data_IF_048308611968
#
_entry.id   IF_048308611968
#
_cell.length_a   1.000
_cell.length_b   1.000
_cell.length_c   1.000
_cell.angle_alpha   90.00
_cell.angle_beta   90.00
_cell.angle_gamma   90.00
#
_symmetry.space_group_name_H-M   'P 1'
#
loop_
_entity.id
_entity.type
_entity.pdbx_description
1 polymer ?
#
# COMPACT_ATOMS: atom_id res chain seq x y z
N UNK A 1 -9.67 9.81 -2.59
CA UNK A 1 -9.16 9.04 -2.15
C UNK A 1 -9.18 7.45 -2.75
N UNK A 2 -8.31 6.80 -2.66
CA UNK A 2 -7.82 5.59 -3.45
C UNK A 2 -7.36 4.94 -2.47
N UNK A 3 -7.86 3.56 -2.72
CA UNK A 3 -7.18 2.20 -1.54
C UNK A 3 -6.19 1.26 -2.80
N UNK A 4 -5.18 1.21 -3.02
CA UNK A 4 -4.53 0.02 -3.14
C UNK A 4 -4.29 -1.15 -2.92
N UNK A 5 -4.76 -2.45 -3.17
CA UNK A 5 -4.41 -3.43 -2.53
C UNK A 5 -3.70 -4.77 -3.61
N UNK A 6 -2.87 -5.27 -3.32
CA UNK A 6 -2.21 -6.42 -4.14
C UNK A 6 -2.07 -7.38 -3.56
N UNK A 7 -1.54 -8.71 -4.30
CA UNK A 7 -1.51 -9.70 -4.06
C UNK A 7 -0.52 -10.75 -4.44
N UNK A 8 0.23 -11.23 -4.05
CA UNK A 8 1.63 -11.53 -4.24
C UNK A 8 2.36 -12.45 -3.08
N UNK A 9 3.18 -13.42 -3.70
CA UNK A 9 3.64 -14.29 -3.50
C UNK A 9 5.20 -13.74 -3.44
N UNK A 10 5.44 -13.33 -2.55
CA UNK A 10 6.40 -12.49 -1.64
C UNK A 10 6.82 -12.47 -0.55
N UNK A 11 8.67 -11.74 -0.36
CA UNK A 11 9.57 -11.18 0.68
C UNK A 11 8.32 -10.57 1.22
N UNK A 12 8.62 -10.50 2.60
CA UNK A 12 8.34 -8.91 3.55
C UNK A 12 8.99 -7.78 3.20
N UNK A 13 10.61 -7.79 2.71
CA UNK A 13 11.21 -6.62 1.92
C UNK A 13 10.51 -6.38 1.02
N UNK A 14 10.29 -7.51 0.11
CA UNK A 14 9.95 -6.56 -1.18
C UNK A 14 9.23 -6.15 -0.76
N UNK A 15 7.79 -6.63 -0.52
CA UNK A 15 6.55 -5.90 -0.12
C UNK A 15 6.55 -4.64 0.28
N UNK A 16 7.57 -4.49 1.58
CA UNK A 16 7.55 -2.79 2.11
C UNK A 16 8.74 -2.25 1.13
N UNK A 17 8.85 -2.49 -0.13
CA UNK A 17 9.52 -1.73 -0.72
C UNK A 17 8.19 -1.08 -2.21
N UNK A 18 7.94 -2.16 -2.23
CA UNK A 18 6.41 -1.66 -2.96
C UNK A 18 5.86 -0.71 -2.54
N UNK A 19 5.58 -1.25 -1.34
CA UNK A 19 4.49 0.10 -0.81
C UNK A 19 5.53 1.17 -0.33
N UNK A 20 6.80 1.41 -0.51
CA UNK A 20 7.54 2.62 -0.72
C UNK A 20 7.68 3.47 -1.72
N UNK A 21 7.34 2.46 -2.88
CA UNK A 21 7.59 2.89 -4.14
C UNK A 21 6.31 3.60 -4.43
N UNK A 22 4.87 3.25 -4.16
CA UNK A 22 3.49 3.46 -4.16
C UNK A 22 3.13 4.66 -3.54
N UNK A 23 3.72 4.63 -1.92
CA UNK A 23 3.50 5.73 -1.33
C UNK A 23 4.44 7.00 -2.15
N UNK A 24 5.44 6.83 -2.44
CA UNK A 24 6.37 7.70 -3.15
C UNK A 24 5.58 8.63 -4.52
N UNK A 25 5.01 7.68 -5.50
CA UNK A 25 4.65 8.13 -6.50
C UNK A 25 2.72 8.75 -6.13
N UNK A 26 2.67 8.12 -5.25
CA UNK A 26 1.28 9.08 -4.52
C UNK A 26 1.38 10.57 -4.30
N UNK A 27 2.48 10.81 -3.39
CA UNK A 27 2.75 11.92 -3.53
C UNK A 27 3.23 12.72 -4.55
N UNK A 28 4.24 11.90 -5.32
CA UNK A 28 4.52 12.77 -6.54
C UNK A 28 3.49 13.51 -7.71
N UNK A 29 2.04 12.68 -7.05
CA UNK A 29 1.29 13.05 -8.34
C UNK A 29 -0.07 14.00 -7.08
N UNK A 30 0.41 14.45 -5.98
CA UNK A 30 -0.52 15.10 -5.54
C UNK A 30 -1.79 14.50 -4.40
N UNK A 31 -1.87 13.10 -4.66
CA UNK A 31 -3.14 12.23 -4.33
C UNK A 31 -2.91 11.19 -2.69
N UNK A 32 -3.41 11.19 -1.66
CA UNK A 32 -3.61 10.59 -0.75
C UNK A 32 -3.64 9.05 -0.74
N UNK A 33 -3.58 8.07 -0.17
CA UNK A 33 -3.84 6.66 -0.53
C UNK A 33 -3.76 5.58 0.81
N UNK A 34 -4.07 4.74 0.83
CA UNK A 34 -3.86 3.47 2.02
C UNK A 34 -3.64 2.37 1.24
N UNK A 35 -2.41 1.80 1.25
CA UNK A 35 -1.57 1.02 0.19
C UNK A 35 -1.68 -0.34 0.96
N UNK A 36 -1.86 -1.47 0.57
CA UNK A 36 -1.57 -3.15 1.30
C UNK A 36 -1.12 -3.71 0.35
N UNK A 37 -0.46 -4.49 0.50
CA UNK A 37 0.13 -6.01 -0.16
C UNK A 37 0.47 -7.00 0.83
N UNK A 38 -0.74 -7.82 -0.46
CA UNK A 38 -1.26 -9.19 0.46
C UNK A 38 -0.68 -10.31 -0.11
N UNK A 39 -0.40 -11.25 0.64
CA UNK A 39 -0.17 -12.72 -0.13
C UNK A 39 -0.90 -13.19 -1.12
N UNK A 40 -0.75 -14.31 -1.62
CA UNK A 40 -1.58 -14.92 -2.07
C UNK A 40 -2.50 -15.35 -1.59
N UNK A 41 -1.93 -15.81 -0.54
CA UNK A 41 -3.31 -16.49 0.88
C UNK A 41 -4.28 -15.60 1.36
N UNK A 42 -4.30 -14.47 1.04
CA UNK A 42 -4.90 -12.93 1.52
C UNK A 42 -4.10 -12.33 2.70
N UNK A 43 -3.01 -13.05 3.39
CA UNK A 43 -2.63 -12.36 4.21
C UNK A 43 -1.69 -10.86 3.98
N UNK A 44 -1.93 -9.77 5.55
CA UNK A 44 -1.48 -8.63 5.22
C UNK A 44 0.37 -8.61 4.96
N UNK A 45 1.37 -8.14 4.24
CA UNK A 45 2.68 -7.75 4.15
C UNK A 45 3.06 -6.98 4.60
N UNK A 46 2.21 -6.01 4.04
CA UNK A 46 2.86 -4.69 4.24
C UNK A 46 2.01 -3.32 4.43
N UNK A 47 1.77 -2.77 4.88
CA UNK A 47 0.42 -1.50 4.81
C UNK A 47 1.32 -0.21 4.99
N UNK A 48 0.46 1.12 3.92
CA UNK A 48 0.86 2.19 4.87
C UNK A 48 -0.34 3.37 4.42
N UNK A 49 -0.59 3.96 5.38
CA UNK A 49 -1.63 4.84 5.17
C UNK A 49 -1.27 6.50 5.40
N UNK A 50 -0.73 7.06 4.00
CA UNK A 50 -0.73 8.42 4.11
C UNK A 50 -1.01 9.12 5.28
N UNK A 51 -0.46 10.29 5.45
CA UNK A 51 -1.22 10.96 6.51
C UNK A 51 -2.51 12.04 5.92
N UNK A 52 -3.54 11.75 6.20
CA UNK A 52 -5.08 12.54 5.46
C UNK A 52 -5.65 11.75 4.98
N UNK A 53 -5.08 10.46 4.59
CA UNK A 53 -5.88 9.31 4.04
C UNK A 53 -7.16 8.88 4.79
N UNK A 54 -8.28 8.87 4.42
CA UNK A 54 -9.40 8.48 5.35
C UNK A 54 -9.53 7.07 5.75
N UNK A 55 -9.47 6.40 7.59
CA UNK A 55 -9.82 5.55 7.56
C UNK A 55 -10.36 4.57 7.14
N UNK A 56 -11.52 5.07 6.44
CA UNK A 56 -12.48 3.92 5.79
C UNK A 56 -12.37 3.73 4.77
N UNK A 57 -10.69 3.65 3.86
CA UNK A 57 -10.09 3.98 2.73
C UNK A 57 -9.44 2.46 2.97
N UNK A 58 -9.58 2.10 4.22
CA UNK A 58 -9.00 0.54 4.43
C UNK A 58 -9.95 -0.92 4.11
#
# INVERSE_FOLDING_TARGET
MAKVVKKYTISSELAQKMVNEAVAKAREIGVTENVAILDDGGNLKAFDRMNGAPILCI
#
